data_IF_192908444995
#
_entry.id   IF_192908444995
#
_cell.length_a   1.000
_cell.length_b   1.000
_cell.length_c   1.000
_cell.angle_alpha   90.00
_cell.angle_beta   90.00
_cell.angle_gamma   90.00
#
_symmetry.space_group_name_H-M   'P 1'
#
loop_
_entity.id
_entity.type
_entity.pdbx_description
1 polymer ?
#
# COMPACT_ATOMS: atom_id res chain seq x y z
N UNK A 1 -50.89 35.92 26.76
CA UNK A 1 -49.81 35.41 25.39
C UNK A 1 -48.49 35.84 26.43
N UNK A 2 -47.70 35.01 27.12
CA UNK A 2 -46.56 34.72 27.87
C UNK A 2 -45.17 35.53 26.91
N UNK A 3 -44.68 36.28 27.22
CA UNK A 3 -43.20 36.92 26.87
C UNK A 3 -42.26 36.91 27.99
N UNK A 4 -41.53 35.92 27.81
CA UNK A 4 -40.36 35.55 28.66
C UNK A 4 -39.03 36.52 28.61
N UNK A 5 -38.51 37.12 29.14
CA UNK A 5 -37.54 38.21 28.89
C UNK A 5 -36.97 37.50 30.51
N UNK A 6 -35.76 37.08 30.08
CA UNK A 6 -34.35 36.67 30.99
C UNK A 6 -33.50 37.50 30.93
N UNK A 7 -32.98 38.55 31.90
CA UNK A 7 -31.71 39.75 31.72
C UNK A 7 -31.06 39.39 32.78
N UNK A 8 -29.92 38.99 32.47
CA UNK A 8 -28.87 38.67 33.53
C UNK A 8 -27.60 39.35 33.49
N UNK A 9 -28.02 40.37 34.19
CA UNK A 9 -26.73 41.27 34.72
C UNK A 9 -26.00 40.80 35.60
N UNK A 10 -24.50 41.01 35.28
CA UNK A 10 -24.03 41.19 36.89
C UNK A 10 -22.53 41.42 36.37
N UNK A 11 -22.17 42.77 37.02
CA UNK A 11 -20.95 43.65 37.11
C UNK A 11 -20.21 43.73 38.72
N UNK A 12 -19.33 43.71 38.35
CA UNK A 12 -18.59 44.59 39.63
C UNK A 12 -18.00 43.83 40.76
N UNK A 13 -16.47 43.05 40.31
CA UNK A 13 -15.94 43.81 41.88
C UNK A 13 -14.11 44.29 41.58
N UNK A 14 -13.86 45.46 41.13
CA UNK A 14 -12.37 45.97 40.83
C UNK A 14 -11.91 45.25 42.02
N UNK A 15 -10.13 45.30 42.02
CA UNK A 15 -9.00 45.53 42.21
C UNK A 15 -8.68 46.09 43.74
N UNK A 16 -7.88 45.60 44.43
CA UNK A 16 -6.54 46.35 44.85
C UNK A 16 -5.55 45.54 45.63
N UNK A 17 -4.43 46.07 45.55
CA UNK A 17 -2.75 46.12 46.59
C UNK A 17 -2.05 44.59 46.57
N UNK A 18 -1.25 44.53 46.02
CA UNK A 18 0.20 45.33 46.70
C UNK A 18 0.79 44.42 47.24
N UNK A 19 1.46 43.82 47.03
CA UNK A 19 2.81 43.24 47.92
C UNK A 19 3.83 42.60 46.85
N UNK A 20 4.85 43.36 45.98
CA UNK A 20 6.05 44.00 46.29
C UNK A 20 6.95 42.98 47.41
N UNK A 21 7.34 42.28 46.14
CA UNK A 21 9.50 42.73 46.10
C UNK A 21 9.75 41.67 47.51
N UNK A 22 10.03 40.50 47.50
CA UNK A 22 12.08 40.57 47.83
C UNK A 22 12.51 38.89 47.73
N UNK A 23 13.43 38.57 46.78
CA UNK A 23 14.60 37.55 46.89
C UNK A 23 13.86 36.05 46.83
N UNK A 24 14.56 35.32 46.22
CA UNK A 24 16.26 35.56 45.90
C UNK A 24 16.26 34.62 44.83
N UNK A 25 17.66 34.72 44.12
CA UNK A 25 18.57 34.32 43.17
C UNK A 25 18.78 32.45 43.11
N UNK A 26 17.98 31.62 42.40
CA UNK A 26 19.05 30.54 42.07
C UNK A 26 18.65 30.37 40.86
N UNK A 27 19.81 30.18 40.01
CA UNK A 27 20.74 29.12 39.12
C UNK A 27 19.98 28.16 39.10
N UNK A 28 19.19 27.75 38.24
CA UNK A 28 19.45 26.16 37.81
C UNK A 28 18.63 26.20 36.24
N UNK A 29 20.02 26.26 35.52
CA UNK A 29 20.15 25.30 34.38
C UNK A 29 19.29 24.33 34.55
N UNK A 30 18.59 23.81 33.33
CA UNK A 30 17.97 22.86 33.01
C UNK A 30 17.25 22.74 32.47
N UNK A 31 17.62 22.19 30.94
CA UNK A 31 16.95 21.89 29.59
C UNK A 31 15.80 22.82 29.26
N UNK A 32 16.93 23.67 27.95
CA UNK A 32 16.53 24.20 26.95
C UNK A 32 16.63 22.95 26.18
N UNK A 33 15.84 21.53 25.93
CA UNK A 33 15.31 20.52 25.03
C UNK A 33 14.64 21.07 24.17
N UNK A 34 14.44 22.30 23.60
CA UNK A 34 14.43 22.83 21.86
C UNK A 34 14.54 21.46 21.31
N UNK A 35 13.71 20.44 21.54
CA UNK A 35 14.11 19.77 20.03
C UNK A 35 13.46 20.67 18.68
N UNK A 36 14.98 21.05 17.84
CA UNK A 36 14.99 21.12 16.97
C UNK A 36 14.94 19.50 16.71
N UNK A 37 13.76 19.15 16.30
CA UNK A 37 13.19 18.37 15.41
C UNK A 37 13.52 19.43 13.75
N UNK A 38 14.36 19.47 13.25
CA UNK A 38 15.11 19.53 12.05
C UNK A 38 13.75 18.60 11.30
N UNK A 39 12.60 18.66 10.92
CA UNK A 39 12.00 18.39 10.53
C UNK A 39 12.50 18.66 8.85
N UNK A 40 13.08 17.54 8.98
CA UNK A 40 14.62 17.23 7.39
C UNK A 40 12.79 17.04 6.68
N UNK A 41 12.44 18.51 6.20
CA UNK A 41 11.20 18.51 4.87
C UNK A 41 13.07 17.94 3.84
N UNK A 42 12.68 16.52 3.63
CA UNK A 42 13.05 16.28 2.66
C UNK A 42 12.39 16.82 1.15
N UNK A 43 12.83 18.29 1.01
CA UNK A 43 12.62 18.49 -0.27
C UNK A 43 13.29 18.07 -0.95
N UNK A 44 12.10 16.95 -1.56
CA UNK A 44 12.13 15.43 -2.86
C UNK A 44 12.94 16.39 -3.82
N UNK A 45 14.44 17.00 -4.18
CA UNK A 45 14.49 16.88 -5.70
C UNK A 45 13.87 16.29 -6.88
N UNK A 46 13.28 16.97 -7.38
CA UNK A 46 12.49 16.56 -8.27
C UNK A 46 14.06 16.28 -9.78
N UNK A 47 14.78 14.96 -8.97
CA UNK A 47 15.65 14.26 -10.02
C UNK A 47 14.78 13.62 -10.60
N UNK A 48 15.13 13.53 -11.88
CA UNK A 48 14.23 13.11 -13.33
C UNK A 48 15.12 11.50 -13.17
N UNK A 49 14.80 10.80 -12.23
CA UNK A 49 14.69 9.51 -12.09
C UNK A 49 13.77 8.68 -13.25
N UNK A 50 13.70 7.35 -13.06
CA UNK A 50 12.56 6.66 -13.59
C UNK A 50 11.69 6.81 -13.44
N UNK A 51 10.46 7.44 -13.23
CA UNK A 51 9.64 7.21 -12.51
C UNK A 51 9.43 5.93 -12.23
N UNK A 52 8.91 5.99 -10.74
CA UNK A 52 8.43 4.31 -10.18
C UNK A 52 7.09 3.58 -10.86
N UNK A 53 6.09 4.82 -11.39
CA UNK A 53 5.11 4.40 -12.44
C UNK A 53 5.66 3.62 -13.38
N UNK A 54 6.31 3.80 -14.33
CA UNK A 54 7.45 3.09 -14.90
C UNK A 54 7.26 1.38 -14.79
N UNK A 55 7.77 1.30 -13.45
CA UNK A 55 8.41 -0.26 -13.16
C UNK A 55 7.15 -0.61 -12.81
N UNK A 56 6.41 -0.06 -12.27
CA UNK A 56 5.15 -0.74 -11.50
C UNK A 56 4.18 -1.36 -12.85
N UNK A 57 4.01 -0.24 -13.65
CA UNK A 57 3.06 -0.51 -14.85
C UNK A 57 3.82 -1.52 -15.65
N UNK A 58 4.44 -1.73 -15.58
CA UNK A 58 5.75 -2.79 -16.67
C UNK A 58 5.28 -4.07 -16.04
N UNK A 59 5.74 -4.03 -14.26
CA UNK A 59 5.61 -5.26 -13.56
C UNK A 59 3.87 -5.82 -13.83
N UNK A 60 3.08 -4.68 -13.84
CA UNK A 60 1.49 -5.29 -13.83
C UNK A 60 1.26 -5.75 -15.10
N UNK A 61 2.05 -5.21 -15.86
CA UNK A 61 1.53 -5.52 -17.30
C UNK A 61 1.71 -6.99 -17.80
N UNK A 62 3.08 -7.43 -17.19
CA UNK A 62 3.87 -8.62 -17.80
C UNK A 62 3.52 -9.78 -16.69
N UNK A 63 3.05 -9.44 -15.33
CA UNK A 63 1.93 -10.54 -14.71
C UNK A 63 0.36 -10.72 -15.48
N UNK A 64 0.04 -9.50 -15.44
CA UNK A 64 -1.39 -9.55 -16.19
C UNK A 64 -1.30 -10.37 -17.63
N UNK A 65 -0.19 -10.06 -18.17
CA UNK A 65 -0.20 -10.88 -19.76
C UNK A 65 -0.38 -12.27 -19.48
N UNK A 66 0.72 -12.40 -18.78
CA UNK A 66 1.01 -14.15 -18.17
C UNK A 66 -0.04 -14.99 -17.40
N UNK A 67 -0.75 -14.38 -16.86
CA UNK A 67 -1.72 -14.47 -16.10
C UNK A 67 -3.19 -14.75 -17.10
N UNK A 68 -3.68 -14.08 -17.97
CA UNK A 68 -4.35 -13.85 -19.12
C UNK A 68 -3.67 -15.54 -20.16
N UNK A 69 -2.19 -15.72 -20.65
CA UNK A 69 -1.82 -16.54 -21.22
C UNK A 69 -2.23 -18.49 -20.48
N UNK A 70 -1.68 -18.20 -18.79
CA UNK A 70 -1.95 -19.70 -18.08
C UNK A 70 -3.43 -19.83 -18.27
N UNK A 71 -4.23 -19.09 -18.25
CA UNK A 71 -5.67 -18.93 -17.85
C UNK A 71 -6.26 -19.27 -19.18
N UNK A 72 -5.85 -18.71 -20.61
CA UNK A 72 -6.09 -19.59 -21.34
C UNK A 72 -5.94 -21.05 -21.61
N UNK A 73 -4.70 -21.32 -21.31
CA UNK A 73 -3.96 -22.52 -21.45
C UNK A 73 -4.61 -23.64 -20.22
N UNK A 74 -5.29 -23.14 -19.26
CA UNK A 74 -5.81 -23.68 -18.15
C UNK A 74 -7.54 -23.82 -18.33
N UNK A 75 -7.95 -23.00 -19.38
CA UNK A 75 -9.21 -23.56 -19.95
C UNK A 75 -9.23 -24.55 -20.88
N UNK A 76 -8.11 -24.71 -22.17
CA UNK A 76 -7.89 -25.45 -23.12
C UNK A 76 -7.72 -26.59 -22.49
N UNK A 77 -7.02 -27.00 -21.34
CA UNK A 77 -6.39 -28.41 -20.84
C UNK A 77 -7.08 -28.90 -19.90
N UNK A 78 -8.65 -27.97 -19.08
CA UNK A 78 -9.18 -28.83 -18.01
C UNK A 78 -8.31 -28.72 -16.97
N UNK A 79 -6.90 -28.08 -16.33
CA UNK A 79 -6.20 -28.42 -15.69
C UNK A 79 -6.64 -27.54 -14.16
N UNK A 80 -7.04 -28.09 -13.48
CA UNK A 80 -7.04 -27.52 -12.29
C UNK A 80 -6.18 -27.14 -11.42
N UNK A 81 -4.55 -27.46 -11.34
CA UNK A 81 -3.67 -27.32 -10.93
C UNK A 81 -2.83 -25.95 -11.62
N UNK A 82 -3.33 -25.26 -12.92
CA UNK A 82 -2.92 -24.74 -13.66
C UNK A 82 -4.01 -23.06 -13.08
N UNK A 83 -5.58 -23.67 -13.16
CA UNK A 83 -6.03 -22.47 -12.72
C UNK A 83 -5.64 -22.00 -10.90
N UNK A 84 -4.90 -23.27 -10.28
CA UNK A 84 -4.54 -22.02 -8.79
C UNK A 84 -3.20 -21.73 -8.60
N UNK A 85 -2.61 -21.85 -9.89
CA UNK A 85 -1.60 -20.96 -10.83
C UNK A 85 -1.66 -19.70 -10.88
N UNK A 86 -2.87 -19.93 -11.99
CA UNK A 86 -3.48 -18.66 -12.12
C UNK A 86 -3.99 -17.70 -11.40
N UNK A 87 -4.25 -18.20 -10.39
CA UNK A 87 -5.24 -17.70 -9.02
C UNK A 87 -4.05 -16.95 -8.47
N UNK A 88 -3.43 -17.44 -7.76
CA UNK A 88 -2.24 -17.11 -6.97
C UNK A 88 -1.71 -15.63 -8.02
N UNK A 89 -0.95 -15.72 -9.18
CA UNK A 89 -1.14 -14.53 -10.26
C UNK A 89 -2.12 -13.70 -10.40
N UNK A 90 -3.19 -13.86 -9.96
CA UNK A 90 -3.74 -12.65 -10.18
C UNK A 90 -3.89 -11.65 -8.98
N UNK A 91 -3.42 -12.67 -8.29
CA UNK A 91 -3.29 -11.66 -6.22
C UNK A 91 -1.86 -10.68 -6.59
N UNK A 92 -0.82 -11.45 -7.44
CA UNK A 92 0.24 -10.41 -7.72
C UNK A 92 0.05 -9.36 -9.01
N UNK A 93 -0.45 -9.48 -9.57
CA UNK A 93 -1.13 -8.67 -10.89
C UNK A 93 -2.09 -7.62 -10.10
N UNK A 94 -2.91 -7.84 -9.24
CA UNK A 94 -4.04 -6.85 -8.28
C UNK A 94 -3.32 -5.96 -7.43
N UNK A 95 -2.00 -6.58 -6.68
CA UNK A 95 -1.24 -6.40 -5.92
C UNK A 95 -0.40 -5.21 -6.75
N UNK A 96 -0.02 -5.15 -7.51
CA UNK A 96 0.72 -4.07 -8.44
C UNK A 96 -0.07 -3.20 -8.93
N UNK A 97 -1.69 -3.50 -9.75
CA UNK A 97 -2.39 -2.39 -10.13
C UNK A 97 -2.66 -1.67 -8.71
N UNK A 98 -2.87 -1.89 -7.64
CA UNK A 98 -3.36 -1.45 -6.28
C UNK A 98 -2.41 -0.26 -5.87
N UNK A 99 -0.91 -0.93 -6.44
CA UNK A 99 0.62 -0.04 -6.10
C UNK A 99 0.54 1.05 -7.10
N UNK A 100 0.26 0.55 -8.26
CA UNK A 100 0.06 1.87 -9.51
C UNK A 100 -1.06 2.70 -9.01
N UNK A 101 -1.82 2.33 -8.33
CA UNK A 101 -3.20 3.33 -8.45
C UNK A 101 -3.43 4.05 -6.95
N UNK A 102 -2.48 3.24 -6.29
CA UNK A 102 -1.84 4.54 -4.98
C UNK A 102 -0.84 5.87 -5.64
N UNK A 103 0.14 5.50 -6.32
CA UNK A 103 0.81 6.14 -6.99
C UNK A 103 0.32 6.75 -7.76
N UNK A 104 -1.21 6.36 -8.70
CA UNK A 104 -1.04 7.59 -9.30
C UNK A 104 -2.34 8.73 -8.65
N UNK A 105 -3.02 7.89 -7.42
CA UNK A 105 -3.85 9.00 -6.58
C UNK A 105 -2.98 10.19 -6.43
N UNK A 106 -1.73 9.60 -5.58
CA UNK A 106 -0.66 10.69 -4.99
C UNK A 106 -0.25 11.84 -5.89
N UNK A 107 -0.18 11.47 -7.34
CA UNK A 107 0.12 12.50 -8.32
C UNK A 107 -0.82 13.78 -8.34
N UNK A 108 -1.90 13.06 -8.53
CA UNK A 108 -2.80 13.69 -7.97
C UNK A 108 -3.32 15.09 -7.46
N UNK A 109 -3.36 14.51 -6.63
CA UNK A 109 -3.45 15.78 -5.04
C UNK A 109 -2.28 16.98 -5.31
N UNK A 110 -0.78 16.41 -5.17
CA UNK A 110 0.43 17.37 -5.72
C UNK A 110 -0.17 18.55 -6.26
N UNK A 111 -0.20 18.25 -7.94
CA UNK A 111 -0.88 19.75 -8.89
C UNK A 111 -1.89 20.37 -8.59
N UNK A 112 -3.06 20.58 -7.75
CA UNK A 112 -3.67 21.00 -7.08
C UNK A 112 -3.57 21.81 -5.81
N UNK A 113 -2.41 21.63 -5.43
CA UNK A 113 -2.13 22.29 -3.83
C UNK A 113 -1.33 23.68 -4.21
N UNK A 114 0.00 22.80 -5.28
CA UNK A 114 0.93 23.94 -6.21
C UNK A 114 0.30 25.32 -6.46
N UNK A 115 -0.97 24.91 -7.53
CA UNK A 115 -1.53 25.60 -7.78
C UNK A 115 -2.74 26.62 -6.95
N UNK A 116 -2.32 26.21 -6.11
CA UNK A 116 -3.57 26.98 -4.94
C UNK A 116 -3.09 27.90 -4.30
N UNK A 117 -1.87 27.22 -4.00
CA UNK A 117 -0.70 28.27 -2.81
C UNK A 117 -0.13 29.46 -3.92
N UNK A 118 0.27 29.25 -5.12
CA UNK A 118 0.42 30.31 -6.27
C UNK A 118 -0.24 31.12 -5.79
N UNK A 119 -1.34 31.75 -6.08
CA UNK A 119 -2.46 32.53 -6.17
C UNK A 119 -3.07 33.32 -4.59
N UNK A 120 -2.29 32.72 -3.46
CA UNK A 120 -3.19 33.43 -2.30
C UNK A 120 -2.12 33.45 -1.37
N UNK A 121 -1.11 34.85 -1.63
CA UNK A 121 -0.40 35.80 -0.68
C UNK A 121 -1.23 36.63 0.29
N UNK A 122 -2.45 36.56 0.71
CA UNK A 122 -2.48 37.29 1.75
C UNK A 122 -3.61 36.38 3.12
N UNK A 123 -2.73 35.57 4.15
CA UNK A 123 -3.87 35.03 5.21
C UNK A 123 -3.46 35.34 6.05
N UNK A 124 -4.32 35.34 6.94
CA UNK A 124 -5.20 35.95 8.25
C UNK A 124 -4.56 34.31 9.33
N UNK A 125 -3.91 34.59 10.70
CA UNK A 125 -3.58 33.69 11.43
C UNK A 125 -4.66 32.55 12.16
N UNK A 126 -6.00 32.52 11.75
CA UNK A 126 -7.33 31.60 12.29
C UNK A 126 -6.54 30.92 10.98
N UNK A 127 -6.60 31.02 10.05
CA UNK A 127 -6.79 30.33 8.71
C UNK A 127 -5.84 28.97 8.55
N UNK A 128 -4.98 29.81 9.13
CA UNK A 128 -3.57 28.71 9.37
C UNK A 128 -3.61 27.80 10.12
N UNK A 129 -4.42 28.11 11.02
CA UNK A 129 -4.74 26.67 12.33
C UNK A 129 -5.58 25.64 11.88
N UNK A 130 -6.96 26.24 10.92
CA UNK A 130 -7.33 25.59 10.18
C UNK A 130 -6.97 24.40 9.22
N UNK A 131 -5.88 25.41 8.44
CA UNK A 131 -5.17 24.43 7.30
C UNK A 131 -4.23 23.54 7.53
N UNK A 132 -3.45 23.20 8.75
CA UNK A 132 -1.97 22.77 9.91
C UNK A 132 -3.38 21.39 10.09
N UNK A 133 -4.62 21.21 10.60
CA UNK A 133 -5.21 20.02 10.76
C UNK A 133 -5.71 19.64 9.63
N UNK A 134 -6.21 20.08 8.37
CA UNK A 134 -6.27 19.69 7.01
C UNK A 134 -5.06 18.87 6.65
N UNK A 135 -3.93 19.45 7.03
CA UNK A 135 -2.77 18.73 6.82
C UNK A 135 -2.31 17.55 7.19
N UNK A 136 -2.54 17.39 8.55
CA UNK A 136 -2.72 15.79 8.91
C UNK A 136 -3.46 14.94 8.98
N UNK A 137 -4.43 15.22 8.57
CA UNK A 137 -5.84 14.18 8.10
C UNK A 137 -5.19 13.92 6.82
N UNK A 138 -4.37 14.61 5.81
CA UNK A 138 -3.95 14.27 4.37
C UNK A 138 -3.01 13.34 4.94
N UNK A 139 -1.44 13.64 5.66
CA UNK A 139 -0.65 12.64 5.99
C UNK A 139 -1.30 11.51 6.67
N UNK A 140 -2.61 11.08 7.46
CA UNK A 140 -3.18 9.94 7.14
C UNK A 140 -3.42 9.10 6.51
N UNK A 141 -4.08 9.84 5.59
CA UNK A 141 -4.84 9.39 4.41
C UNK A 141 -3.68 8.54 3.71
N UNK A 142 -2.80 9.34 3.30
CA UNK A 142 -1.52 9.09 2.51
C UNK A 142 -0.37 8.02 3.10
N UNK A 143 -0.34 7.67 4.12
CA UNK A 143 -0.16 6.49 5.04
C UNK A 143 -0.77 5.39 4.84
N UNK A 144 -2.28 5.72 4.93
CA UNK A 144 -3.10 4.30 4.50
C UNK A 144 -3.41 4.37 3.76
N UNK A 145 -3.15 4.60 2.42
CA UNK A 145 -2.97 4.26 0.80
C UNK A 145 -1.67 3.39 0.80
N UNK A 146 -0.40 3.52 1.42
CA UNK A 146 0.90 3.30 1.13
C UNK A 146 0.61 1.69 1.76
N UNK A 147 -0.14 1.42 2.78
CA UNK A 147 0.08 0.14 4.01
C UNK A 147 -1.78 -0.77 3.49
N UNK A 148 -2.45 0.07 2.76
CA UNK A 148 -3.52 -0.88 2.73
C UNK A 148 -3.08 -1.62 1.48
N UNK A 149 -2.71 -1.52 0.01
CA UNK A 149 -2.86 -2.54 -0.83
C UNK A 149 -1.42 -3.38 -0.06
N UNK A 150 -0.25 -3.32 0.04
CA UNK A 150 0.34 -4.48 0.57
C UNK A 150 -0.62 -4.86 1.64
N UNK A 151 -1.27 -4.97 2.36
CA UNK A 151 -1.95 -5.33 3.46
C UNK A 151 -3.17 -6.38 3.02
N UNK A 152 -3.79 -6.10 1.96
CA UNK A 152 -5.08 -6.91 1.35
C UNK A 152 -4.43 -7.87 0.32
N UNK A 153 -2.85 -7.47 -0.54
CA UNK A 153 -2.40 -8.63 -0.87
C UNK A 153 -1.42 -9.63 -0.13
N UNK A 154 -1.17 -9.27 1.46
CA UNK A 154 -0.85 -10.12 2.27
C UNK A 154 -2.19 -10.89 2.86
N UNK A 155 -3.34 -10.68 2.88
CA UNK A 155 -3.94 -11.03 3.32
C UNK A 155 -4.83 -11.97 2.43
N UNK A 156 -4.49 -11.73 1.02
CA UNK A 156 -5.41 -12.70 0.35
C UNK A 156 -4.40 -13.60 -0.63
N UNK A 157 -2.98 -13.35 -0.17
CA UNK A 157 -2.21 -14.66 -0.57
C UNK A 157 -2.12 -15.28 0.89
N UNK A 158 -2.34 -15.09 2.54
CA UNK A 158 -2.25 -16.47 2.95
C UNK A 158 -3.64 -17.30 3.21
N UNK A 159 -4.62 -16.14 2.11
CA UNK A 159 -6.45 -16.95 2.31
C UNK A 159 -5.89 -18.06 1.46
N UNK A 160 -5.32 -18.00 -0.01
CA UNK A 160 -5.24 -18.48 -1.17
C UNK A 160 -4.29 -19.73 -0.43
N UNK A 161 -3.27 -19.10 0.41
CA UNK A 161 -2.56 -20.35 0.50
C UNK A 161 -3.23 -21.49 1.85
N UNK A 162 -3.81 -21.05 2.31
CA UNK A 162 -4.88 -21.73 3.48
C UNK A 162 -5.35 -22.74 2.44
N UNK A 163 -6.37 -21.98 1.64
CA UNK A 163 -7.39 -22.73 0.91
C UNK A 163 -6.33 -24.22 -0.07
N UNK A 164 -5.30 -23.88 -0.55
CA UNK A 164 -4.72 -24.55 -1.13
C UNK A 164 -4.11 -25.95 -0.43
N UNK A 165 -3.73 -25.59 0.99
CA UNK A 165 -2.88 -26.26 1.65
C UNK A 165 -4.46 -27.08 2.40
N UNK A 166 -5.31 -27.16 2.49
CA UNK A 166 -6.84 -27.51 2.88
C UNK A 166 -7.44 -28.24 1.69
N UNK A 167 -7.11 -27.99 0.45
CA UNK A 167 -7.56 -28.94 -0.78
C UNK A 167 -6.79 -30.20 -0.83
N UNK A 168 -5.61 -29.66 -0.87
CA UNK A 168 -4.43 -30.70 -0.64
C UNK A 168 -4.74 -31.64 0.63
N UNK A 169 -5.02 -31.67 1.51
CA UNK A 169 -5.22 -31.88 2.76
C UNK A 169 -6.42 -33.04 2.42
N UNK A 170 -7.62 -32.82 1.75
CA UNK A 170 -8.82 -33.09 1.86
C UNK A 170 -8.45 -34.46 0.72
N UNK A 171 -7.80 -34.05 -0.74
CA UNK A 171 -7.23 -35.15 -1.52
C UNK A 171 -6.30 -36.39 -1.12
N UNK A 172 -5.43 -35.78 -0.04
CA UNK A 172 -4.56 -36.92 0.62
C UNK A 172 -5.54 -37.57 1.09
N UNK A 173 -6.52 -37.44 2.36
CA UNK A 173 -7.21 -37.92 3.34
C UNK A 173 -8.21 -38.59 2.55
N UNK A 174 -8.81 -38.15 1.77
CA UNK A 174 -9.50 -39.02 0.98
C UNK A 174 -9.39 -39.57 -0.01
N UNK A 175 -8.12 -39.58 -0.55
CA UNK A 175 -7.65 -40.59 -1.13
C UNK A 175 -7.18 -42.25 -0.74
N UNK A 176 -8.35 -42.88 0.01
CA UNK A 176 -8.59 -43.75 0.29
C UNK A 176 -8.97 -44.95 -0.86
N UNK A 177 -7.95 -45.86 -1.20
CA UNK A 177 -7.56 -46.34 -2.16
C UNK A 177 -8.78 -47.62 -2.93
N UNK A 178 -10.21 -47.50 -2.25
CA UNK A 178 -11.14 -48.19 -2.02
C UNK A 178 -12.41 -47.80 -3.09
N UNK A 179 -12.22 -47.02 -3.93
CA UNK A 179 -12.99 -47.48 -5.37
C UNK A 179 -12.90 -48.58 -6.60
N UNK A 180 -12.19 -49.67 -6.15
CA UNK A 180 -12.69 -50.65 -7.29
C UNK A 180 -14.49 -50.72 -6.72
N UNK A 181 -15.26 -50.51 -7.53
CA UNK A 181 -16.55 -51.24 -7.61
C UNK A 181 -17.63 -50.12 -6.96
N UNK A 182 -18.51 -49.43 -7.78
CA UNK A 182 -20.22 -49.29 -7.06
C UNK A 182 -20.28 -47.35 -7.44
N UNK A 183 -21.10 -46.82 -8.18
CA UNK A 183 -22.13 -47.13 -8.69
C UNK A 183 -21.84 -46.12 -9.78
N UNK A 184 -22.27 -46.81 -11.41
CA UNK A 184 -22.90 -46.12 -12.12
C UNK A 184 -23.76 -44.88 -12.52
N UNK A 185 -23.60 -43.92 -11.93
CA UNK A 185 -23.75 -42.43 -11.74
C UNK A 185 -22.49 -41.88 -12.63
N UNK A 186 -22.23 -41.95 -14.16
CA UNK A 186 -21.47 -41.46 -15.12
C UNK A 186 -21.44 -40.00 -14.50
N UNK A 187 -20.17 -38.98 -13.70
CA UNK A 187 -20.28 -37.58 -14.33
C UNK A 187 -19.36 -38.35 -15.46
N UNK A 188 -20.37 -37.42 -16.54
CA UNK A 188 -19.19 -37.43 -17.97
C UNK A 188 -17.83 -36.55 -18.12
N UNK A 189 -16.90 -37.14 -17.29
CA UNK A 189 -15.64 -36.09 -17.13
C UNK A 189 -15.11 -36.92 -17.99
N UNK A 190 -14.74 -36.62 -19.55
CA UNK A 190 -14.06 -37.58 -20.58
C UNK A 190 -12.97 -38.06 -19.93
N UNK A 191 -12.67 -39.07 -19.50
CA UNK A 191 -11.69 -40.41 -18.84
C UNK A 191 -10.61 -40.27 -20.10
N UNK A 192 -10.12 -39.54 -20.49
CA UNK A 192 -8.61 -39.52 -21.38
C UNK A 192 -7.74 -38.28 -21.38
N UNK A 193 -8.45 -37.16 -21.24
CA UNK A 193 -6.83 -36.42 -20.88
C UNK A 193 -6.29 -36.62 -19.70
N UNK A 194 -5.27 -36.84 -19.52
CA UNK A 194 -4.52 -37.02 -18.85
C UNK A 194 -3.70 -36.05 -18.37
N UNK A 195 -3.49 -34.87 -17.12
CA UNK A 195 -3.18 -33.53 -17.51
C UNK A 195 -1.93 -33.65 -18.01
N UNK A 196 -1.55 -32.61 -18.60
CA UNK A 196 -0.40 -33.23 -19.85
C UNK A 196 0.73 -32.62 -18.80
N UNK A 197 1.45 -33.19 -18.73
CA UNK A 197 2.75 -33.03 -17.19
C UNK A 197 3.62 -32.13 -17.84
N UNK A 198 3.70 -32.41 -19.55
CA UNK A 198 4.56 -31.14 -20.01
C UNK A 198 4.27 -29.97 -20.03
N UNK A 199 2.99 -29.72 -19.98
CA UNK A 199 2.34 -28.39 -20.39
C UNK A 199 2.27 -27.59 -18.86
N UNK A 200 2.32 -28.59 -18.05
CA UNK A 200 2.26 -28.04 -16.56
C UNK A 200 3.92 -27.60 -16.35
N UNK A 201 5.10 -28.61 -16.17
CA UNK A 201 6.09 -28.39 -16.14
C UNK A 201 6.69 -26.69 -16.97
N UNK A 202 6.42 -27.06 -18.24
CA UNK A 202 6.54 -26.28 -19.06
C UNK A 202 5.93 -24.03 -18.24
N UNK A 203 4.79 -24.06 -18.08
CA UNK A 203 4.15 -23.15 -17.48
C UNK A 203 5.14 -22.82 -15.81
N UNK A 204 4.99 -23.89 -15.31
CA UNK A 204 5.71 -23.56 -13.97
C UNK A 204 7.40 -22.89 -14.01
N UNK A 205 7.56 -23.60 -14.92
CA UNK A 205 9.16 -23.48 -15.20
C UNK A 205 8.79 -21.95 -15.85
N UNK A 206 8.25 -21.79 -16.68
CA UNK A 206 8.02 -20.24 -17.41
C UNK A 206 7.68 -18.89 -16.13
N UNK A 207 6.94 -19.97 -15.33
CA UNK A 207 6.35 -18.44 -14.14
C UNK A 207 7.49 -18.15 -12.84
N UNK A 208 8.57 -19.25 -13.00
CA UNK A 208 9.50 -19.49 -12.11
C UNK A 208 11.07 -18.38 -12.71
N UNK A 209 10.63 -18.29 -14.01
CA UNK A 209 11.77 -17.10 -14.72
C UNK A 209 10.73 -15.79 -14.30
N UNK A 210 9.53 -15.96 -14.96
CA UNK A 210 8.90 -14.47 -14.41
C UNK A 210 9.37 -14.00 -13.00
N UNK A 211 9.26 -14.61 -12.00
CA UNK A 211 9.11 -13.96 -11.16
C UNK A 211 10.82 -14.17 -10.88
N UNK A 212 11.51 -14.55 -11.36
CA UNK A 212 13.25 -13.78 -11.36
C UNK A 212 13.24 -12.97 -11.89
N UNK A 213 13.01 -12.53 -12.96
CA UNK A 213 13.02 -11.76 -13.96
C UNK A 213 12.32 -10.36 -13.06
N UNK A 214 11.06 -10.38 -12.59
CA UNK A 214 10.89 -9.53 -11.45
C UNK A 214 11.82 -9.05 -10.49
N UNK A 215 12.08 -9.80 -9.91
CA UNK A 215 12.79 -10.05 -8.86
C UNK A 215 14.06 -9.31 -9.08
N UNK A 216 15.00 -9.53 -10.54
CA UNK A 216 15.98 -8.82 -10.92
C UNK A 216 15.70 -7.42 -11.19
N UNK A 217 14.26 -7.13 -11.68
CA UNK A 217 14.45 -5.55 -11.91
C UNK A 217 14.25 -4.90 -10.79
N UNK A 218 13.65 -5.35 -10.20
CA UNK A 218 13.59 -4.47 -8.80
C UNK A 218 14.75 -4.76 -7.95
N UNK A 219 15.22 -5.19 -7.89
CA UNK A 219 17.28 -5.36 -7.07
C UNK A 219 17.44 -4.55 -8.04
N UNK A 220 17.70 -4.87 -9.56
CA UNK A 220 18.55 -3.54 -10.30
C UNK A 220 18.04 -1.96 -10.00
N UNK A 221 16.86 -1.96 -9.81
CA UNK A 221 17.08 -0.75 -9.88
C UNK A 221 17.03 -0.03 -7.85
N UNK A 222 17.20 -0.51 -7.10
CA UNK A 222 17.35 -0.65 -5.51
C UNK A 222 19.01 0.21 -5.88
N UNK A 223 19.55 -1.38 -6.64
CA UNK A 223 21.22 -1.09 -6.32
C UNK A 223 21.48 0.59 -7.49
N UNK A 224 20.60 0.68 -8.78
CA UNK A 224 20.76 1.43 -9.38
C UNK A 224 20.93 2.69 -8.62
N UNK A 225 19.36 3.14 -8.10
CA UNK A 225 19.47 4.09 -7.21
C UNK A 225 20.58 4.62 -6.12
N UNK A 226 20.96 3.28 -5.43
CA UNK A 226 21.77 3.32 -4.47
C UNK A 226 23.12 3.78 -4.62
N UNK A 227 23.73 3.38 -6.31
CA UNK A 227 24.56 3.87 -6.98
C UNK A 227 24.43 5.47 -7.48
N UNK A 228 23.61 5.89 -8.09
CA UNK A 228 23.13 7.37 -8.04
C UNK A 228 23.29 7.98 -6.70
N UNK A 229 22.84 7.75 -5.84
CA UNK A 229 23.17 8.55 -4.33
C UNK A 229 24.73 8.79 -4.18
N UNK A 230 25.74 8.17 -4.28
CA UNK A 230 26.67 7.62 -3.96
C UNK A 230 27.39 8.42 -5.53
N UNK A 231 27.17 8.45 -6.33
CA UNK A 231 27.49 8.95 -7.43
C UNK A 231 27.12 10.81 -7.55
N UNK A 232 26.23 10.56 -7.08
CA UNK A 232 25.69 12.38 -6.95
C UNK A 232 26.24 12.95 -5.61
N UNK A 233 26.55 12.86 -4.72
CA UNK A 233 27.47 13.19 -3.80
C UNK A 233 27.01 14.08 -3.08
N UNK A 234 25.44 13.97 -2.81
CA UNK A 234 24.73 14.72 -1.30
C UNK A 234 25.43 14.02 0.01
N UNK A 235 26.36 13.95 0.11
CA UNK A 235 27.05 13.81 1.54
C UNK A 235 26.16 15.14 1.91
N UNK A 236 25.19 15.03 2.55
CA UNK A 236 24.85 16.66 3.40
C UNK A 236 25.84 15.96 4.78
#
# INVERSE_FOLDING_TARGET
NFNNNNNYNSKSNEDVSIMASKMEDNEEECCDAGDNLEEEDDISKDGDGPSNEFVLNVAFMTFLSFLLIEAVFALIGHSKSMMVDAMAMSVDAFTYLFNLMAERLKHRHLNKHEQQYENKHQYTEEEDMMMRQRMLDRKIQKHYLELVPPLISVVALISVSIWAILDSLDTIIHHSPHELQQNNLKPTYDAGQDPNVSIMFVFSAANLLLDIVNMAYFARLKHFANSLNNLFGFTS
#
